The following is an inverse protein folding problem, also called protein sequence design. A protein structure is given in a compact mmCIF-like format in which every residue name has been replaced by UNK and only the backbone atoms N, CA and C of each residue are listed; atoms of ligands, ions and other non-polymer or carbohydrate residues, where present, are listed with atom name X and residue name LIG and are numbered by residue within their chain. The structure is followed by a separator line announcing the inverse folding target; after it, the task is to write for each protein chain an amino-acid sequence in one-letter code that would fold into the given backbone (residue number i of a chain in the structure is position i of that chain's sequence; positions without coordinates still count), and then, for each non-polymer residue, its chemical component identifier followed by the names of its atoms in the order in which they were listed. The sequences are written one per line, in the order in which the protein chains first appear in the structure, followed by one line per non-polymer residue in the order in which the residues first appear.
data_IF_595031729014
#
_entry.id   IF_595031729014
#
_cell.length_a   1.000
_cell.length_b   1.000
_cell.length_c   1.000
_cell.angle_alpha   90.00
_cell.angle_beta   90.00
_cell.angle_gamma   90.00
#
_symmetry.space_group_name_H-M   'P 1'
#
loop_
_entity.id
_entity.type
_entity.pdbx_description
1 polymer ?
#
# COMPACT_ATOMS: atom_id res chain seq x y z
N UNK A 1 4.15 -1.28 -22.72
CA UNK A 1 3.51 -0.15 -22.23
C UNK A 1 2.08 -1.09 -21.53
N UNK A 2 1.85 -1.09 -20.25
CA UNK A 2 0.97 -1.85 -19.81
C UNK A 2 -0.30 -0.84 -19.79
N UNK A 3 -1.26 -1.32 -20.09
CA UNK A 3 -2.87 -0.16 -19.62
C UNK A 3 -3.45 -0.58 -18.47
N UNK A 4 -3.64 0.61 -17.77
CA UNK A 4 -4.25 0.71 -16.57
C UNK A 4 -5.11 -0.24 -16.67
N UNK A 5 -6.00 -1.03 -16.07
CA UNK A 5 -7.05 -1.94 -15.93
C UNK A 5 -7.94 -1.82 -15.18
N UNK A 6 -9.13 -2.00 -15.27
CA UNK A 6 -10.28 -1.92 -14.34
C UNK A 6 -11.36 -3.05 -14.27
N UNK A 7 -10.46 -4.09 -13.16
CA UNK A 7 -10.66 -5.61 -13.12
C UNK A 7 -12.32 -5.40 -12.73
N UNK A 8 -12.81 -4.78 -12.25
CA UNK A 8 -14.13 -4.82 -12.14
C UNK A 8 -14.79 -3.32 -12.17
N UNK A 9 -16.48 -3.45 -12.27
CA UNK A 9 -17.71 -2.02 -12.83
C UNK A 9 -17.32 -1.24 -11.62
N UNK A 10 -17.36 -1.37 -10.65
CA UNK A 10 -17.39 -0.94 -9.26
C UNK A 10 -16.39 -0.85 -8.39
N UNK A 11 -15.13 -1.04 -8.91
CA UNK A 11 -13.82 -0.39 -8.68
C UNK A 11 -13.13 0.83 -8.24
N UNK A 12 -13.42 2.07 -7.86
CA UNK A 12 -12.82 3.45 -8.24
C UNK A 12 -11.47 3.66 -8.46
N UNK A 13 -10.63 2.28 -8.02
CA UNK A 13 -9.37 2.79 -8.80
C UNK A 13 -8.77 2.04 -9.33
N UNK A 14 -7.69 2.84 -10.17
CA UNK A 14 -7.35 2.20 -12.06
C UNK A 14 -5.94 1.28 -11.14
N UNK A 15 -5.72 0.55 -11.52
CA UNK A 15 -4.67 -0.48 -11.60
C UNK A 15 -3.35 0.01 -12.30
N UNK A 16 -2.39 0.91 -11.80
CA UNK A 16 -1.74 1.00 -13.19
C UNK A 16 -0.16 0.53 -13.01
N UNK A 17 0.44 0.66 -13.84
CA UNK A 17 2.05 -0.32 -13.45
C UNK A 17 2.82 1.41 -12.66
N UNK A 18 3.80 0.11 -11.32
CA UNK A 18 4.42 1.37 -10.85
C UNK A 18 4.96 2.04 -11.94
N UNK A 19 4.56 3.84 -11.19
CA UNK A 19 5.70 4.86 -12.27
C UNK A 19 7.21 4.97 -11.53
N UNK A 20 7.62 5.14 -13.13
CA UNK A 20 9.07 5.03 -12.72
C UNK A 20 9.99 6.06 -10.92
N UNK A 21 8.81 7.25 -10.83
CA UNK A 21 9.60 7.79 -9.49
C UNK A 21 9.63 6.50 -8.54
N UNK A 22 8.19 5.60 -8.57
CA UNK A 22 8.44 4.68 -7.48
C UNK A 22 9.49 3.61 -7.23
N UNK A 23 10.18 3.64 -8.44
CA UNK A 23 11.33 2.60 -8.65
C UNK A 23 12.58 3.19 -7.05
N UNK A 24 13.10 2.25 -6.58
CA UNK A 24 13.55 2.53 -5.68
C UNK A 24 15.21 2.88 -6.42
N UNK A 25 16.12 3.57 -5.49
CA UNK A 25 17.34 3.58 -6.06
C UNK A 25 17.98 2.36 -4.81
N UNK A 26 18.46 1.38 -5.73
CA UNK A 26 19.60 0.40 -4.95
C UNK A 26 20.49 0.91 -4.23
N UNK A 27 21.20 1.84 -4.71
CA UNK A 27 22.55 2.41 -4.46
C UNK A 27 22.49 3.94 -3.44
N UNK A 28 22.83 3.06 -2.42
CA UNK A 28 22.54 4.83 -1.53
C UNK A 28 23.62 5.68 -1.32
N UNK A 29 24.56 5.28 -2.19
CA UNK A 29 25.88 6.18 -2.53
C UNK A 29 26.76 6.48 -3.77
N UNK A 30 25.17 6.39 -4.78
CA UNK A 30 25.98 6.65 -6.25
C UNK A 30 24.99 7.80 -6.74
N UNK A 31 25.56 8.99 -6.77
CA UNK A 31 25.16 10.32 -7.35
C UNK A 31 25.74 10.27 -8.48
N UNK A 32 26.61 9.69 -9.09
CA UNK A 32 26.89 9.09 -10.70
C UNK A 32 25.80 7.81 -11.39
N UNK A 33 24.97 7.20 -10.45
CA UNK A 33 24.01 6.10 -10.95
C UNK A 33 22.60 6.76 -10.55
N UNK A 34 21.48 7.54 -10.86
CA UNK A 34 20.59 7.95 -10.47
C UNK A 34 19.77 6.50 -10.79
N UNK A 35 18.63 6.16 -10.25
CA UNK A 35 17.67 5.07 -10.45
C UNK A 35 16.84 5.41 -11.83
N UNK A 36 16.79 6.68 -12.21
CA UNK A 36 16.17 6.66 -13.51
C UNK A 36 16.17 8.31 -13.77
N UNK A 37 15.83 8.54 -14.77
CA UNK A 37 15.41 9.99 -15.56
C UNK A 37 13.99 10.36 -15.62
N UNK A 38 13.30 11.51 -15.53
CA UNK A 38 12.04 11.64 -15.79
C UNK A 38 12.12 13.15 -16.07
N UNK A 39 11.01 13.68 -16.91
CA UNK A 39 10.51 14.89 -17.09
C UNK A 39 9.57 15.54 -15.99
N UNK A 40 9.93 16.56 -15.74
CA UNK A 40 9.86 17.70 -14.70
C UNK A 40 8.96 19.16 -16.00
N UNK A 41 7.78 19.60 -15.86
CA UNK A 41 7.11 20.87 -16.50
C UNK A 41 7.70 22.10 -15.43
N UNK A 42 8.39 22.94 -16.09
CA UNK A 42 8.71 24.12 -15.25
C UNK A 42 7.70 25.32 -15.58
N UNK A 43 6.91 25.65 -15.32
CA UNK A 43 5.86 26.70 -16.13
C UNK A 43 5.96 28.22 -15.84
N UNK A 44 5.70 29.08 -16.65
CA UNK A 44 6.12 30.09 -16.43
C UNK A 44 6.91 31.36 -16.14
N UNK A 45 8.00 30.51 -16.50
CA UNK A 45 9.46 31.02 -16.59
C UNK A 45 9.45 32.86 -16.88
N UNK A 46 9.96 33.54 -16.76
CA UNK A 46 10.21 34.92 -16.83
C UNK A 46 11.67 34.98 -17.96
N UNK A 47 11.28 35.09 -18.65
CA UNK A 47 12.38 35.89 -19.52
C UNK A 47 12.77 37.16 -19.62
N UNK A 48 13.77 37.48 -19.60
CA UNK A 48 14.16 39.32 -19.35
C UNK A 48 15.41 39.29 -20.34
N UNK A 49 15.46 40.14 -21.47
CA UNK A 49 16.02 40.36 -22.67
C UNK A 49 17.22 39.15 -23.18
N UNK A 50 16.36 38.34 -23.35
CA UNK A 50 16.32 36.84 -24.31
C UNK A 50 16.83 36.05 -23.06
N UNK A 51 16.73 36.42 -21.76
CA UNK A 51 17.40 35.37 -20.76
C UNK A 51 16.88 34.58 -19.91
N UNK A 52 16.68 33.60 -19.43
CA UNK A 52 15.61 33.10 -18.28
C UNK A 52 16.30 31.85 -17.60
N UNK A 53 15.93 31.69 -16.57
CA UNK A 53 16.52 30.54 -15.89
C UNK A 53 15.27 29.66 -15.28
N UNK A 54 15.90 28.46 -15.20
CA UNK A 54 15.05 27.24 -15.11
C UNK A 54 15.51 26.62 -13.90
N UNK A 55 14.16 26.80 -12.60
CA UNK A 55 14.70 26.04 -11.57
C UNK A 55 13.79 24.83 -11.54
N UNK A 56 14.19 23.71 -11.72
CA UNK A 56 13.51 22.10 -11.37
C UNK A 56 12.96 21.85 -10.06
N UNK A 57 13.63 22.99 -9.23
CA UNK A 57 13.12 22.73 -7.80
C UNK A 57 13.87 21.56 -6.54
N UNK A 58 14.29 21.97 -5.77
CA UNK A 58 14.53 20.97 -4.61
C UNK A 58 14.78 19.42 -4.88
N UNK A 59 15.99 19.06 -4.73
CA UNK A 59 16.42 17.22 -4.66
C UNK A 59 16.56 17.15 -6.13
N UNK A 60 16.15 17.91 -6.96
CA UNK A 60 15.80 17.46 -8.72
C UNK A 60 17.15 18.35 -8.84
N UNK A 61 17.92 17.30 -9.81
CA UNK A 61 19.41 17.77 -10.88
C UNK A 61 18.98 17.37 -12.11
N UNK A 62 19.53 18.25 -12.83
CA UNK A 62 19.28 18.24 -14.62
C UNK A 62 20.31 17.37 -15.28
N UNK A 63 19.52 16.49 -16.01
CA UNK A 63 20.18 15.66 -16.69
C UNK A 63 20.83 16.47 -17.65
N UNK A 64 22.24 16.56 -18.22
CA UNK A 64 22.60 17.09 -19.18
C UNK A 64 23.09 18.75 -19.40
N UNK A 65 22.62 19.36 -18.93
CA UNK A 65 22.04 20.94 -19.03
C UNK A 65 22.98 21.47 -20.68
N UNK A 66 23.93 21.00 -20.91
CA UNK A 66 24.06 21.62 -21.72
C UNK A 66 23.78 20.62 -23.36
N UNK A 67 23.22 19.43 -23.52
CA UNK A 67 22.00 18.95 -24.53
C UNK A 67 21.13 19.49 -24.54
N UNK A 68 20.63 20.22 -25.45
CA UNK A 68 19.24 21.01 -25.80
C UNK A 68 17.46 19.86 -25.67
N UNK A 69 18.41 18.62 -26.16
CA UNK A 69 17.40 17.70 -26.77
C UNK A 69 16.88 17.11 -24.99
N UNK A 70 17.34 17.65 -24.29
CA UNK A 70 17.20 17.70 -22.78
C UNK A 70 16.02 18.74 -22.32
N UNK A 71 15.83 19.40 -23.14
CA UNK A 71 14.74 20.42 -22.97
C UNK A 71 14.03 20.57 -24.07
N UNK A 72 12.71 21.18 -23.59
CA UNK A 72 11.75 21.46 -24.52
C UNK A 72 10.77 22.55 -24.12
N UNK A 73 11.02 23.51 -25.26
CA UNK A 73 11.18 24.82 -24.45
C UNK A 73 9.62 25.46 -25.22
N UNK A 74 8.22 26.49 -24.93
CA UNK A 74 7.69 26.65 -25.24
C UNK A 74 7.31 27.84 -24.99
N UNK A 75 6.93 29.01 -26.06
CA UNK A 75 6.96 30.46 -25.73
C UNK A 75 4.98 30.28 -25.47
N UNK A 76 5.23 31.34 -24.17
CA UNK A 76 3.87 31.23 -23.31
C UNK A 76 3.34 32.70 -23.78
N UNK A 77 4.68 34.09 -23.89
CA UNK A 77 4.11 34.65 -24.04
C UNK A 77 5.27 36.09 -24.76
N UNK A 78 4.74 36.68 -25.63
CA UNK A 78 6.67 37.78 -26.04
C UNK A 78 6.52 37.24 -27.25
N UNK A 79 7.60 37.83 -28.17
CA UNK A 79 8.03 37.09 -29.31
C UNK A 79 8.04 35.72 -29.82
N UNK A 80 7.32 35.24 -30.42
CA UNK A 80 6.95 33.53 -31.03
C UNK A 80 5.94 33.13 -29.93
N UNK A 81 5.30 33.96 -29.67
CA UNK A 81 3.83 33.33 -28.53
C UNK A 81 3.50 31.82 -29.19
N UNK A 82 3.08 30.61 -28.62
CA UNK A 82 2.72 29.64 -29.21
C UNK A 82 3.77 28.44 -29.63
N UNK A 83 5.43 29.07 -30.12
CA UNK A 83 6.24 28.52 -30.65
C UNK A 83 6.49 27.33 -29.91
N UNK A 84 7.64 26.83 -30.44
CA UNK A 84 8.03 25.43 -29.62
C UNK A 84 9.46 25.67 -30.19
N UNK A 85 10.55 25.90 -28.92
CA UNK A 85 11.93 25.95 -29.03
C UNK A 85 12.77 24.88 -29.19
N UNK A 86 13.34 24.72 -30.26
CA UNK A 86 14.11 23.61 -30.99
C UNK A 86 15.91 23.80 -30.28
N UNK A 87 16.51 23.08 -30.55
CA UNK A 87 17.99 22.95 -30.25
C UNK A 87 18.64 24.20 -31.05
N UNK A 88 19.47 24.94 -30.77
CA UNK A 88 20.11 25.96 -31.76
C UNK A 88 19.07 26.91 -31.45
N UNK A 89 17.68 27.17 -31.23
CA UNK A 89 16.56 28.56 -30.73
C UNK A 89 17.25 28.97 -29.83
N UNK A 90 18.14 28.60 -28.85
CA UNK A 90 18.60 29.31 -27.73
C UNK A 90 19.68 27.86 -27.23
N UNK A 91 20.42 29.09 -26.24
CA UNK A 91 22.03 28.09 -25.70
C UNK A 91 21.64 28.09 -24.21
N UNK A 92 21.63 26.58 -23.84
CA UNK A 92 22.08 26.61 -22.15
C UNK A 92 23.27 27.17 -21.74
N UNK A 93 23.33 27.59 -21.19
CA UNK A 93 24.18 28.43 -19.88
C UNK A 93 25.51 27.27 -19.60
N UNK A 94 26.38 27.01 -20.07
CA UNK A 94 27.62 26.06 -19.56
C UNK A 94 27.11 25.94 -17.69
N UNK A 95 25.95 24.70 -17.10
CA UNK A 95 25.94 24.01 -16.01
C UNK A 95 26.75 23.20 -15.73
N UNK A 96 27.08 23.14 -14.29
CA UNK A 96 28.22 22.72 -14.00
C UNK A 96 27.78 21.26 -13.85
N UNK A 97 28.00 19.98 -13.85
CA UNK A 97 27.34 18.90 -14.17
C UNK A 97 26.92 19.19 -12.25
N UNK A 98 25.32 18.42 -12.78
CA UNK A 98 24.70 18.16 -11.24
C UNK A 98 24.11 19.34 -10.92
N UNK A 99 23.26 20.28 -11.69
CA UNK A 99 22.42 21.80 -11.03
C UNK A 99 21.39 21.61 -11.08
N UNK A 100 20.66 22.24 -10.14
CA UNK A 100 19.17 21.93 -9.85
C UNK A 100 18.74 23.41 -10.87
N UNK A 101 19.34 24.17 -11.53
CA UNK A 101 19.22 25.10 -12.10
C UNK A 101 20.23 25.47 -13.47
N UNK A 102 19.36 25.78 -14.38
CA UNK A 102 20.38 26.18 -15.57
C UNK A 102 19.53 27.75 -16.31
N UNK A 103 20.87 28.37 -16.89
CA UNK A 103 20.68 29.35 -17.32
C UNK A 103 19.98 29.54 -19.35
N UNK A 104 19.11 29.97 -19.48
CA UNK A 104 18.79 29.89 -20.94
C UNK A 104 19.12 31.03 -21.87
N UNK A 105 19.85 31.16 -22.44
CA UNK A 105 19.74 32.83 -23.54
C UNK A 105 19.33 32.58 -25.05
N UNK A 106 19.42 33.13 -25.65
CA UNK A 106 18.80 33.79 -26.95
C UNK A 106 17.28 33.27 -27.26
N UNK A 107 16.57 33.49 -26.08
CA UNK A 107 15.33 33.31 -26.35
C UNK A 107 14.71 34.74 -26.50
N UNK A 108 13.57 34.15 -27.35
CA UNK A 108 12.56 35.37 -27.73
C UNK A 108 13.10 36.62 -28.51
N UNK A 109 14.30 35.97 -29.16
CA UNK A 109 15.26 37.33 -30.65
C UNK A 109 15.40 38.11 -29.16
N UNK A 110 15.78 38.22 -28.33
CA UNK A 110 16.36 38.97 -26.95
C UNK A 110 15.42 39.94 -26.33
N UNK A 111 14.16 39.28 -26.50
CA UNK A 111 12.91 40.28 -26.12
C UNK A 111 12.55 39.34 -24.28
N UNK A 112 11.34 39.99 -24.38
CA UNK A 112 11.06 39.92 -22.92
C UNK A 112 9.51 38.66 -23.12
N UNK A 113 9.30 38.05 -22.00
CA UNK A 113 8.11 37.23 -22.20
C UNK A 113 8.18 35.74 -21.34
N UNK A 114 7.69 34.95 -21.33
CA UNK A 114 7.18 33.82 -20.36
C UNK A 114 7.58 32.48 -21.25
N UNK A 115 7.92 32.07 -20.55
CA UNK A 115 7.94 30.61 -21.27
C UNK A 115 7.87 29.07 -20.17
N UNK A 116 7.37 28.09 -20.73
CA UNK A 116 7.57 26.95 -20.26
C UNK A 116 8.09 25.83 -20.55
N UNK A 117 9.11 25.33 -19.87
CA UNK A 117 9.98 24.48 -19.74
C UNK A 117 9.97 22.93 -19.15
N UNK A 118 10.21 21.75 -20.51
CA UNK A 118 9.80 20.63 -19.56
C UNK A 118 11.42 20.14 -20.00
N UNK A 119 12.06 20.09 -18.86
CA UNK A 119 13.18 19.32 -18.65
C UNK A 119 13.37 18.02 -17.73
N UNK A 120 14.30 17.29 -18.88
CA UNK A 120 14.80 15.74 -18.10
C UNK A 120 15.65 15.92 -17.05
N UNK A 121 15.48 14.75 -15.83
CA UNK A 121 16.06 15.38 -14.41
C UNK A 121 16.11 14.10 -13.78
N UNK A 122 17.00 13.93 -12.66
CA UNK A 122 17.22 13.02 -11.86
C UNK A 122 17.22 13.66 -10.51
N UNK A 123 16.82 12.54 -9.60
CA UNK A 123 16.77 12.83 -8.08
C UNK A 123 18.26 12.30 -7.22
N UNK A 124 18.80 13.76 -6.90
CA UNK A 124 20.02 13.21 -6.45
C UNK A 124 20.24 12.09 -4.73
N UNK A 125 18.95 12.76 -4.34
CA UNK A 125 19.16 12.23 -2.89
C UNK A 125 17.46 11.43 -2.75
N UNK A 126 17.87 10.03 -3.62
CA UNK A 126 16.58 9.23 -3.12
C UNK A 126 17.13 8.06 -1.79
N UNK A 127 16.52 8.32 -0.58
CA UNK A 127 16.31 7.25 0.27
C UNK A 127 15.35 6.33 -0.01
N UNK A 128 15.85 5.02 0.51
CA UNK A 128 14.53 4.26 0.00
C UNK A 128 13.59 4.11 0.73
N UNK A 129 12.48 4.18 0.27
CA UNK A 129 11.02 4.77 0.97
C UNK A 129 11.06 3.14 2.23
N UNK A 130 11.10 3.86 3.32
CA UNK A 130 10.71 2.97 4.59
C UNK A 130 9.42 2.14 4.31
N UNK A 131 8.76 1.12 4.04
CA UNK A 131 8.23 0.15 4.42
C UNK A 131 7.41 -0.13 5.38
N UNK A 132 5.97 1.00 5.91
CA UNK A 132 5.76 0.78 7.47
C UNK A 132 4.85 -0.44 7.14
N UNK A 133 5.19 -1.34 7.85
CA UNK A 133 3.58 -2.37 8.10
C UNK A 133 3.12 -2.05 9.17
N UNK A 134 1.98 -2.37 8.65
CA UNK A 134 0.26 -2.06 8.98
C UNK A 134 -0.09 -3.24 9.35
N UNK A 135 0.09 -3.36 10.89
CA UNK A 135 -0.63 -4.65 11.76
C UNK A 135 -2.08 -4.54 11.94
N UNK A 136 -2.38 -5.84 11.52
CA UNK A 136 -3.77 -6.83 11.63
C UNK A 136 -4.58 -5.78 11.79
N UNK A 137 -5.62 -5.37 10.71
CA UNK A 137 -7.00 -5.02 10.48
C UNK A 137 -7.71 -6.16 10.14
N UNK A 138 -8.98 -6.20 11.14
CA UNK A 138 -10.11 -7.15 10.65
C UNK A 138 -10.82 -6.46 9.71
N UNK A 139 -11.10 -7.57 8.49
CA UNK A 139 -11.80 -7.24 7.49
C UNK A 139 -13.38 -7.97 7.79
N UNK A 140 -14.29 -7.35 7.35
CA UNK A 140 -15.58 -7.54 7.64
C UNK A 140 -16.30 -8.01 6.34
N UNK A 141 -16.20 -9.39 6.29
CA UNK A 141 -17.09 -9.93 4.61
C UNK A 141 -18.43 -10.19 4.74
N UNK A 142 -19.29 -9.61 3.85
CA UNK A 142 -20.70 -9.85 3.84
C UNK A 142 -21.10 -10.87 2.73
N UNK A 143 -21.85 -11.37 2.72
CA UNK A 143 -22.67 -11.80 1.51
C UNK A 143 -23.00 -10.70 0.37
N UNK A 144 -23.16 -11.27 -0.70
CA UNK A 144 -23.90 -10.43 -1.49
C UNK A 144 -25.71 -10.88 -1.09
N UNK A 145 -25.82 -9.42 -1.30
CA UNK A 145 -28.00 -10.07 -1.63
C UNK A 145 -28.48 -10.62 -2.38
N UNK A 146 -29.18 -11.48 -2.32
CA UNK A 146 -30.19 -11.38 -2.75
C UNK A 146 -31.35 -11.07 -1.64
N UNK A 147 -32.52 -10.34 -2.39
CA UNK A 147 -33.27 -10.15 -1.23
C UNK A 147 -34.01 -11.12 -0.85
N UNK A 148 -33.81 -11.24 1.21
CA UNK A 148 -35.04 -12.54 1.51
C UNK A 148 -33.40 -14.09 1.11
N UNK A 149 -31.70 -13.40 1.53
CA UNK A 149 -31.34 -14.36 1.74
C UNK A 149 -31.62 -15.50 3.32
N UNK A 150 -31.60 -16.52 2.80
CA UNK A 150 -31.62 -17.47 4.18
C UNK A 150 -30.86 -17.12 5.58
N UNK A 151 -29.68 -16.63 5.07
CA UNK A 151 -28.64 -16.54 6.56
C UNK A 151 -29.49 -14.93 7.14
N UNK A 152 -29.99 -14.03 6.31
CA UNK A 152 -30.30 -12.88 7.01
C UNK A 152 -29.08 -12.04 6.78
N UNK A 153 -28.10 -12.23 5.84
CA UNK A 153 -26.84 -11.34 5.46
C UNK A 153 -27.38 -10.35 4.39
N UNK A 154 -27.05 -8.85 4.37
CA UNK A 154 -27.44 -8.04 3.71
C UNK A 154 -26.24 -7.71 2.61
N UNK A 155 -26.60 -7.18 1.37
CA UNK A 155 -25.57 -6.87 0.37
C UNK A 155 -24.58 -6.33 1.34
N UNK A 156 -23.15 -6.31 0.65
CA UNK A 156 -22.13 -5.94 0.76
C UNK A 156 -22.33 -4.41 0.10
N UNK A 157 -22.37 -3.36 0.69
CA UNK A 157 -22.67 -2.16 0.16
C UNK A 157 -21.68 -1.24 -0.39
N UNK A 158 -20.17 -1.52 -0.04
CA UNK A 158 -18.80 -1.43 -0.54
C UNK A 158 -18.75 -1.86 -1.69
N UNK A 159 -18.58 -1.40 -2.83
CA UNK A 159 -18.44 -1.91 -4.30
C UNK A 159 -17.32 -2.65 -4.60
N UNK A 160 -16.29 -3.02 -3.68
CA UNK A 160 -15.25 -3.67 -3.51
C UNK A 160 -15.03 -5.67 -3.87
N UNK A 161 -15.95 -6.36 -4.30
CA UNK A 161 -16.29 -7.37 -3.95
C UNK A 161 -16.09 -8.26 -3.04
N UNK A 162 -16.16 -7.33 -1.55
CA UNK A 162 -16.58 -8.12 -0.62
C UNK A 162 -17.29 -9.29 -0.34
N UNK A 163 -17.52 -10.47 -1.17
CA UNK A 163 -18.91 -11.11 -1.61
C UNK A 163 -18.21 -12.35 -0.88
N UNK A 164 -18.69 -13.01 0.16
CA UNK A 164 -18.12 -14.65 0.62
C UNK A 164 -18.60 -15.61 -0.34
N UNK A 165 -19.38 -15.37 -1.27
CA UNK A 165 -20.06 -16.32 -2.57
C UNK A 165 -19.25 -16.76 -3.45
N UNK A 166 -17.96 -15.82 -3.56
CA UNK A 166 -16.67 -15.78 -4.65
C UNK A 166 -15.72 -16.43 -4.56
N UNK A 167 -15.37 -17.15 -5.66
CA UNK A 167 -14.18 -18.06 -5.26
C UNK A 167 -12.92 -17.08 -5.02
N UNK A 168 -13.05 -16.21 -5.53
CA UNK A 168 -11.80 -15.04 -4.94
C UNK A 168 -12.33 -13.84 -4.36
N UNK A 169 -11.85 -13.57 -2.93
CA UNK A 169 -12.52 -12.47 -2.28
C UNK A 169 -11.45 -11.28 -2.12
N UNK A 170 -12.05 -10.32 -2.59
CA UNK A 170 -10.81 -9.05 -2.18
C UNK A 170 -10.81 -8.41 -0.94
N UNK A 171 -9.91 -8.15 -0.13
CA UNK A 171 -9.55 -7.85 0.60
C UNK A 171 -9.30 -6.41 0.54
N UNK A 172 -9.39 -5.37 -0.23
CA UNK A 172 -9.82 -4.16 -0.67
C UNK A 172 -8.15 -3.13 -0.39
N UNK A 173 -7.14 -3.93 -0.05
CA UNK A 173 -6.15 -3.17 -0.07
C UNK A 173 -4.98 -4.44 -0.62
N UNK A 174 -3.88 -3.74 -0.99
CA UNK A 174 -2.54 -4.69 -2.13
C UNK A 174 -1.77 -4.92 -0.67
N UNK A 175 -0.40 -5.85 -1.36
CA UNK A 175 0.18 -5.82 -1.22
C UNK A 175 0.57 -6.85 0.85
N UNK A 176 -0.76 -7.05 1.17
CA UNK A 176 -1.01 -8.02 2.35
C UNK A 176 -0.28 -9.66 2.40
N UNK A 177 0.58 -9.68 3.38
CA UNK A 177 1.72 -10.90 3.30
C UNK A 177 1.22 -11.61 4.03
N UNK A 178 0.31 -11.65 5.13
CA UNK A 178 -0.23 -12.89 5.56
C UNK A 178 -1.28 -12.58 6.21
N UNK A 179 -2.31 -13.90 6.23
CA UNK A 179 -3.56 -14.26 6.77
C UNK A 179 -3.57 -14.87 8.25
N UNK A 180 -4.10 -13.74 9.03
CA UNK A 180 -3.83 -14.65 10.97
C UNK A 180 -4.87 -15.47 10.90
N UNK A 181 -5.56 -15.67 10.36
CA UNK A 181 -7.06 -16.14 10.68
C UNK A 181 -8.24 -15.94 10.00
N UNK A 182 -9.23 -16.79 9.63
CA UNK A 182 -10.59 -16.37 8.91
C UNK A 182 -11.30 -17.06 9.32
N UNK A 183 -12.19 -16.38 10.25
CA UNK A 183 -13.39 -17.05 11.20
C UNK A 183 -15.16 -16.75 10.90
N UNK A 184 -15.68 -17.71 10.14
CA UNK A 184 -16.77 -17.56 9.79
C UNK A 184 -17.94 -17.90 10.88
N UNK A 185 -18.97 -17.17 11.12
CA UNK A 185 -20.14 -16.70 11.86
C UNK A 185 -20.93 -17.99 12.20
N UNK A 186 -21.02 -18.34 13.41
CA UNK A 186 -22.08 -19.39 13.39
C UNK A 186 -23.83 -19.26 13.21
N UNK A 187 -23.82 -17.64 12.98
CA UNK A 187 -24.86 -17.19 13.22
C UNK A 187 -25.41 -16.31 12.02
N UNK A 188 -26.15 -15.20 11.85
CA UNK A 188 -26.24 -13.99 11.01
C UNK A 188 -26.15 -12.78 11.27
N UNK A 189 -24.86 -12.85 12.68
CA UNK A 189 -24.05 -12.07 13.38
C UNK A 189 -22.53 -12.12 13.05
N UNK A 190 -21.80 -10.73 13.51
CA UNK A 190 -20.53 -11.23 13.12
C UNK A 190 -19.56 -12.17 14.24
N UNK A 191 -18.81 -13.01 13.47
CA UNK A 191 -18.18 -13.74 13.67
C UNK A 191 -17.62 -13.42 15.09
N UNK A 192 -17.44 -14.41 16.29
CA UNK A 192 -17.16 -14.60 17.42
C UNK A 192 -15.65 -14.68 17.21
N UNK A 193 -14.35 -14.30 18.31
CA UNK A 193 -13.17 -14.42 17.65
C UNK A 193 -12.78 -15.34 18.99
N UNK A 194 -11.60 -16.09 19.16
CA UNK A 194 -11.12 -16.71 20.25
C UNK A 194 -10.78 -15.55 21.27
N UNK A 195 -11.72 -15.67 22.14
CA UNK A 195 -10.81 -14.92 23.66
C UNK A 195 -10.72 -15.50 25.06
N UNK A 196 -10.16 -14.45 25.75
CA UNK A 196 -10.37 -15.20 27.01
C UNK A 196 -10.19 -13.97 28.08
N UNK A 197 -11.06 -13.62 29.19
CA UNK A 197 -10.49 -12.81 30.34
C UNK A 197 -9.60 -13.46 31.18
N UNK A 198 -8.97 -12.43 31.77
CA UNK A 198 -7.59 -13.03 32.44
C UNK A 198 -7.38 -12.17 33.62
N UNK A 199 -6.93 -12.51 34.57
CA UNK A 199 -6.46 -11.79 35.55
C UNK A 199 -5.08 -12.07 36.54
N UNK A 200 -4.57 -11.88 37.36
CA UNK A 200 -3.05 -12.06 37.59
C UNK A 200 -1.83 -11.31 36.68
N UNK A 201 -1.84 -10.31 35.62
CA UNK A 201 -1.33 -10.25 34.32
C UNK A 201 0.21 -9.82 34.98
N UNK A 202 1.57 -10.60 35.31
CA UNK A 202 2.34 -9.57 35.73
C UNK A 202 3.49 -9.54 34.40
N UNK A 203 3.98 -8.33 33.57
CA UNK A 203 4.52 -7.88 32.62
C UNK A 203 3.71 -7.74 31.63
N UNK A 204 4.46 -7.17 30.37
CA UNK A 204 3.16 -6.82 29.42
C UNK A 204 3.13 -7.65 28.51
N UNK A 205 2.13 -7.83 27.84
CA UNK A 205 1.23 -8.35 26.64
C UNK A 205 1.80 -7.51 25.43
N UNK A 206 2.22 -8.04 24.04
CA UNK A 206 2.51 -7.73 22.71
C UNK A 206 1.36 -8.23 22.07
N UNK A 207 0.62 -7.46 20.70
CA UNK A 207 0.12 -7.87 19.97
C UNK A 207 1.27 -8.69 19.23
N UNK A 208 0.83 -10.00 18.43
CA UNK A 208 1.80 -10.50 17.60
C UNK A 208 2.69 -11.73 18.62
N UNK A 209 2.89 -11.53 20.02
CA UNK A 209 3.26 -12.40 20.87
C UNK A 209 2.40 -13.66 20.82
N UNK A 210 3.99 -15.11 20.77
CA UNK A 210 2.99 -16.29 20.99
C UNK A 210 2.33 -16.84 22.51
N UNK A 211 1.75 -16.94 23.05
CA UNK A 211 0.94 -17.55 24.20
C UNK A 211 0.84 -18.80 24.63
N UNK A 212 1.43 -19.47 25.44
CA UNK A 212 1.68 -20.80 25.91
C UNK A 212 0.72 -20.83 27.11
N UNK A 213 -0.61 -22.01 26.95
CA UNK A 213 -1.08 -22.61 28.00
C UNK A 213 -0.33 -23.63 29.13
N UNK A 214 0.00 -23.62 29.96
CA UNK A 214 1.33 -23.91 31.44
C UNK A 214 0.72 -26.04 31.11
N UNK A 215 -1.07 -25.85 31.53
CA UNK A 215 -1.53 -26.95 31.16
C UNK A 215 -1.45 -27.66 30.12
N UNK A 216 -2.02 -27.24 29.51
CA UNK A 216 -2.52 -27.48 27.84
C UNK A 216 -1.22 -27.87 26.71
N UNK A 217 -0.55 -26.87 27.38
CA UNK A 217 0.35 -26.88 25.91
C UNK A 217 0.30 -26.23 24.82
N UNK A 218 -1.23 -25.85 24.73
CA UNK A 218 -1.51 -24.87 23.87
C UNK A 218 -1.23 -24.19 23.58
N UNK A 219 -1.27 -23.30 22.03
CA UNK A 219 -0.13 -21.94 21.47
C UNK A 219 -1.27 -20.97 20.67
N UNK A 220 -1.20 -20.37 21.11
CA UNK A 220 -1.76 -18.87 20.26
C UNK A 220 -1.09 -17.79 19.93
N UNK A 221 -1.41 -16.63 19.09
CA UNK A 221 -1.33 -15.77 18.64
C UNK A 221 -2.30 -14.47 19.22
N UNK A 222 -1.33 -13.18 20.32
CA UNK A 222 -2.47 -12.74 20.33
C UNK A 222 -2.33 -11.43 19.01
N UNK A 223 -3.58 -11.12 18.84
CA UNK A 223 -4.20 -9.87 17.74
C UNK A 223 -5.02 -9.02 18.85
N UNK A 224 -5.28 -8.75 19.63
CA UNK A 224 -5.78 -7.80 20.17
C UNK A 224 -6.01 -8.30 21.82
N UNK A 225 -5.71 -6.98 22.87
CA UNK A 225 -6.05 -6.94 24.14
C UNK A 225 -6.87 -6.23 24.34
N UNK A 226 -7.38 -5.91 25.18
CA UNK A 226 -8.07 -4.84 26.19
C UNK A 226 -7.32 -4.33 27.62
N UNK A 227 -7.99 -4.06 28.84
CA UNK A 227 -7.66 -3.63 30.17
C UNK A 227 -7.57 -5.37 30.50
N UNK A 228 -8.34 -6.29 30.28
CA UNK A 228 -9.03 -7.41 30.92
C UNK A 228 -9.39 -8.90 29.90
N UNK A 229 -8.94 -8.56 28.44
CA UNK A 229 -9.21 -9.53 27.73
C UNK A 229 -8.27 -9.56 26.92
N UNK A 230 -8.13 -10.91 26.12
CA UNK A 230 -7.07 -11.03 24.85
C UNK A 230 -7.91 -11.84 24.42
N UNK A 231 -7.67 -11.31 22.45
CA UNK A 231 -8.34 -12.17 21.68
C UNK A 231 -6.76 -12.55 21.07
N UNK A 232 -7.21 -13.67 20.21
CA UNK A 232 -6.03 -14.58 19.82
C UNK A 232 -6.48 -15.64 18.64
N UNK A 233 -5.69 -16.01 18.29
CA UNK A 233 -5.81 -16.90 17.18
C UNK A 233 -4.35 -18.17 17.34
N UNK A 234 -5.51 -19.73 17.52
CA UNK A 234 -5.04 -20.74 17.65
C UNK A 234 -3.61 -20.78 16.88
N UNK A 235 -2.59 -21.41 17.19
CA UNK A 235 -1.38 -21.57 16.11
C UNK A 235 -1.36 -23.11 15.65
N UNK A 236 -2.39 -23.85 16.55
CA UNK A 236 -2.45 -25.27 16.42
C UNK A 236 -3.67 -25.40 16.51
N UNK A 237 -4.50 -26.52 16.44
CA UNK A 237 -6.11 -26.62 16.70
C UNK A 237 -6.49 -26.58 17.96
N UNK A 238 -5.67 -26.71 18.82
CA UNK A 238 -5.65 -27.00 20.17
C UNK A 238 -6.31 -25.62 21.31
N UNK A 239 -6.77 -26.09 22.45
CA UNK A 239 -7.27 -25.11 22.82
C UNK A 239 -6.97 -25.00 23.96
N UNK A 240 -6.75 -23.33 24.46
CA UNK A 240 -6.59 -23.27 26.55
C UNK A 240 -7.43 -24.40 26.98
N UNK A 241 -7.13 -24.76 28.34
CA UNK A 241 -7.62 -25.00 29.21
C UNK A 241 -8.29 -23.94 30.46
N UNK A 242 -9.25 -24.16 30.63
CA UNK A 242 -10.30 -22.92 30.74
C UNK A 242 -9.45 -22.80 32.71
N UNK A 243 -9.23 -21.78 32.90
CA UNK A 243 -8.31 -21.67 34.27
C UNK A 243 -6.96 -21.79 34.58
N UNK A 244 -6.28 -22.10 33.25
CA UNK A 244 -5.00 -22.17 33.42
C UNK A 244 -4.13 -20.91 33.45
N UNK A 245 -2.98 -21.46 33.49
CA UNK A 245 -2.17 -20.30 33.49
C UNK A 245 -1.43 -20.31 32.19
N UNK A 246 -1.41 -19.28 31.54
CA UNK A 246 -0.40 -18.33 30.38
C UNK A 246 1.25 -17.91 30.66
N UNK A 247 1.39 -18.50 29.73
CA UNK A 247 2.72 -17.57 29.56
C UNK A 247 3.14 -16.63 27.76
N UNK A 248 3.54 -15.83 28.69
CA UNK A 248 3.83 -14.88 27.18
C UNK A 248 5.45 -14.57 27.09
N UNK A 249 5.91 -14.11 26.13
CA UNK A 249 7.31 -14.15 26.35
C UNK A 249 7.81 -12.84 26.76
N UNK A 250 7.23 -11.84 27.64
CA UNK A 250 7.47 -10.74 28.77
C UNK A 250 6.25 -10.53 29.76
N UNK A 251 5.45 -11.86 29.64
CA UNK A 251 4.33 -11.78 30.81
C UNK A 251 3.85 -13.04 31.03
N UNK A 252 3.32 -12.92 32.14
CA UNK A 252 2.63 -14.67 32.61
C UNK A 252 1.03 -13.75 33.22
N UNK A 253 -0.05 -14.71 33.00
CA UNK A 253 -1.54 -14.34 33.24
C UNK A 253 -2.19 -15.92 33.22
N UNK A 254 -3.60 -15.56 33.97
CA UNK A 254 -4.30 -16.26 34.68
C UNK A 254 -5.41 -16.24 33.56
N UNK A 255 -6.11 -17.09 32.91
CA UNK A 255 -7.16 -17.11 32.30
C UNK A 255 -7.93 -17.09 33.45
N UNK A 256 -9.55 -16.65 33.31
CA UNK A 256 -10.80 -16.46 34.41
C UNK A 256 -11.26 -17.37 34.07
N UNK A 257 -11.62 -18.71 35.07
CA UNK A 257 -12.60 -19.70 34.85
C UNK A 257 -13.74 -19.15 34.16
N UNK A 258 -14.10 -20.11 33.51
CA UNK A 258 -15.78 -19.99 32.56
C UNK A 258 -15.56 -18.58 31.69
N UNK A 259 -14.50 -18.31 31.39
CA UNK A 259 -14.73 -16.91 31.03
C UNK A 259 -13.55 -17.44 29.26
N UNK A 260 -13.18 -18.51 28.71
CA UNK A 260 -12.56 -19.15 28.18
C UNK A 260 -13.47 -19.37 26.97
N UNK A 261 -13.53 -18.41 25.91
CA UNK A 261 -14.47 -18.64 24.39
C UNK A 261 -13.59 -19.10 23.53
N UNK A 262 -14.17 -20.46 22.72
CA UNK A 262 -13.19 -20.86 21.38
C UNK A 262 -13.45 -20.32 20.15
N UNK A 263 -14.07 -19.08 20.18
CA UNK A 263 -14.83 -18.35 18.92
C UNK A 263 -15.40 -19.21 18.04
N UNK A 264 -15.67 -18.80 16.89
CA UNK A 264 -17.04 -19.06 16.24
C UNK A 264 -15.46 -20.26 15.03
N UNK A 265 -16.18 -20.35 13.69
CA UNK A 265 -15.42 -21.79 12.74
C UNK A 265 -14.55 -21.21 12.15
N UNK A 266 -13.14 -21.92 12.42
CA UNK A 266 -12.21 -21.37 12.00
C UNK A 266 -11.78 -21.99 10.42
N UNK A 267 -12.20 -20.93 9.40
CA UNK A 267 -12.07 -22.04 8.26
C UNK A 267 -10.39 -21.19 7.31
N UNK A 268 -9.74 -20.83 8.05
CA UNK A 268 -8.26 -20.05 7.39
C UNK A 268 -7.93 -21.35 6.20
N UNK A 269 -7.89 -22.51 7.02
CA UNK A 269 -7.41 -23.60 5.99
C UNK A 269 -7.79 -23.94 5.01
N UNK A 270 -9.12 -23.16 4.27
CA UNK A 270 -9.87 -23.20 3.00
C UNK A 270 -9.67 -22.56 2.15
N UNK A 271 -8.59 -21.59 2.39
CA UNK A 271 -8.13 -20.34 1.39
C UNK A 271 -6.73 -19.99 1.25
N UNK A 272 -6.62 -19.88 0.25
CA UNK A 272 -5.04 -19.43 -0.14
C UNK A 272 -5.19 -18.12 0.02
N UNK A 273 -4.31 -17.17 0.46
CA UNK A 273 -3.76 -15.68 0.18
C UNK A 273 -2.93 -15.39 -1.32
N UNK A 274 -3.52 -14.80 -2.16
CA UNK A 274 -2.66 -14.04 -3.23
C UNK A 274 -2.56 -12.71 -2.46
N UNK A 275 -1.34 -12.15 -2.60
CA UNK A 275 -1.02 -10.80 -1.95
C UNK A 275 -1.25 -9.74 -3.31
N UNK A 276 -1.42 -9.88 -4.40
CA UNK A 276 -1.71 -8.62 -5.48
C UNK A 276 -0.68 -8.28 -6.11
N UNK A 277 0.50 -9.04 -5.82
CA UNK A 277 2.20 -8.51 -6.25
C UNK A 277 2.26 -9.47 -7.76
N UNK A 278 2.42 -8.85 -8.90
CA UNK A 278 2.46 -9.02 -10.29
C UNK A 278 4.04 -8.18 -10.70
N UNK A 279 4.08 -8.56 -11.60
CA UNK A 279 5.74 -8.60 -12.25
C UNK A 279 5.48 -6.96 -12.48
N UNK A 280 4.57 -6.29 -13.29
CA UNK A 280 4.48 -5.12 -13.42
C UNK A 280 3.69 -3.84 -12.75
N UNK A 281 2.67 -4.36 -12.08
CA UNK A 281 1.56 -3.95 -11.17
C UNK A 281 1.56 -4.72 -9.96
N UNK A 282 0.82 -3.61 -8.93
CA UNK A 282 0.45 -4.38 -7.68
C UNK A 282 -1.12 -3.99 -8.10
N UNK A 283 -1.77 -5.57 -7.78
CA UNK A 283 -3.50 -5.61 -8.07
C UNK A 283 -4.01 -5.62 -6.21
N UNK A 284 -5.32 -6.19 -5.62
CA UNK A 284 -5.74 -5.84 -4.44
C UNK A 284 -5.47 -7.15 -4.18
N UNK A 285 -4.65 -7.72 -3.04
CA UNK A 285 -4.55 -8.71 -2.77
C UNK A 285 -6.36 -9.77 -1.81
N UNK A 286 -6.15 -10.92 -2.39
CA UNK A 286 -7.29 -11.84 -2.06
C UNK A 286 -7.72 -12.64 -1.28
N UNK A 287 -7.82 -13.52 -1.15
CA UNK A 287 -8.38 -14.71 -0.12
C UNK A 287 -9.00 -15.69 -1.50
N UNK A 288 -8.86 -16.77 -1.78
CA UNK A 288 -9.28 -17.82 -3.14
C UNK A 288 -9.59 -18.62 -2.31
N UNK A 289 -10.51 -19.40 -2.29
CA UNK A 289 -10.92 -20.51 -2.15
C UNK A 289 -10.28 -21.59 -2.68
N UNK A 290 -9.91 -22.37 -1.77
CA UNK A 290 -9.00 -23.85 -2.12
C UNK A 290 -10.18 -25.14 -3.03
N UNK A 291 -9.65 -25.61 -3.89
CA UNK A 291 -10.82 -26.59 -4.67
C UNK A 291 -11.10 -27.83 -3.98
N UNK A 292 -12.55 -28.41 -3.69
CA UNK A 292 -13.14 -29.11 -2.58
C UNK A 292 -13.83 -28.24 -1.78
N UNK A 293 -13.48 -27.43 -1.19
CA UNK A 293 -14.12 -26.18 0.12
C UNK A 293 -15.28 -25.82 -1.04
N UNK A 294 -16.89 -26.07 0.25
CA UNK A 294 -17.71 -24.92 -0.07
C UNK A 294 -17.68 -23.51 0.32
N UNK A 295 -18.46 -22.77 -0.47
CA UNK A 295 -18.40 -21.15 -0.25
C UNK A 295 -18.94 -21.17 1.40
N UNK A 296 -18.85 -20.36 2.17
CA UNK A 296 -19.03 -20.14 2.93
C UNK A 296 -20.18 -19.23 3.23
N UNK A 297 -21.43 -19.92 4.48
CA UNK A 297 -22.50 -19.16 4.09
C UNK A 297 -23.01 -18.03 5.05
N UNK A 298 -22.14 -17.69 6.08
CA UNK A 298 -22.59 -17.06 7.00
C UNK A 298 -21.24 -15.76 6.93
N UNK A 299 -21.16 -14.43 7.68
CA UNK A 299 -20.09 -13.58 7.52
C UNK A 299 -19.02 -14.49 8.07
N UNK A 300 -17.93 -13.43 7.03
CA UNK A 300 -16.27 -13.65 7.74
C UNK A 300 -15.72 -12.67 8.53
N UNK A 301 -14.87 -13.30 9.48
CA UNK A 301 -13.99 -11.80 9.60
C UNK A 301 -12.19 -12.97 8.92
N UNK A 302 -11.69 -11.51 8.32
CA UNK A 302 -10.25 -12.54 7.37
C UNK A 302 -9.45 -11.05 8.79
#
# INVERSE_FOLDING_TARGET
RSRPEIKEANKKKLLTPLGFQALKNTDNNNTQNPAGYFRVAVTGVSVSSGSATVDVGSGLLIKNADDGDDFIVSVTSGTGDGDILKEGDFTTGNPSVNTQSVALSGLLGGGNGTIDAIVTVYSSNRSAKAKTTERMKILKLDKTTVSGSPNGLTTATTGNGYRIDDDRISLGCGDVFKIKGIFESTDNGDPTLPEFEFTNLLGTLSIDDVITGDTSGSRARIISTTSNKVYFIPVEDDVFTDGETITAPNATLKIVSGKLVKGDTNVTGNFDLDDGQRDQFYDYSTIVRKAGYTAPTHRLFV
#
